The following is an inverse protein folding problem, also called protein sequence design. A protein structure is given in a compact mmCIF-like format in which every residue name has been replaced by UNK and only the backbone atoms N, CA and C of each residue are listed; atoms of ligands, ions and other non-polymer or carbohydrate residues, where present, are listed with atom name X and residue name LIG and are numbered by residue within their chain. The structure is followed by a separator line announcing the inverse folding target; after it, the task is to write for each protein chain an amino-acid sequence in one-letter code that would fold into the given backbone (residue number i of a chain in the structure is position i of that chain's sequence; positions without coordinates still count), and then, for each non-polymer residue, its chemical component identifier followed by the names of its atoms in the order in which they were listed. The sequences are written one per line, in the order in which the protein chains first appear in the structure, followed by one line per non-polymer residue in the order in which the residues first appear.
data_IF_346005677354
#
_entry.id   IF_346005677354
#
_cell.length_a   1.000
_cell.length_b   1.000
_cell.length_c   1.000
_cell.angle_alpha   90.00
_cell.angle_beta   90.00
_cell.angle_gamma   90.00
#
_symmetry.space_group_name_H-M   'P 1'
#
loop_
_entity.id
_entity.type
_entity.pdbx_description
1 polymer ?
#
# COMPACT_ATOMS: atom_id res chain seq x y z
N UNK A 1 15.60 -0.21 6.02
CA UNK A 1 15.17 -0.94 4.55
C UNK A 1 13.57 -1.44 5.17
N UNK A 2 13.11 -0.11 4.86
CA UNK A 2 11.28 0.20 5.99
C UNK A 2 10.56 0.56 5.00
N UNK A 3 9.90 0.34 3.80
CA UNK A 3 8.63 1.24 3.61
C UNK A 3 8.30 0.21 2.41
N UNK A 4 8.75 -1.33 2.37
CA UNK A 4 8.02 -2.20 1.86
C UNK A 4 6.14 -1.98 2.34
N UNK A 5 5.36 -1.81 1.88
CA UNK A 5 4.06 -1.71 1.70
C UNK A 5 4.07 -2.64 3.49
N UNK A 6 4.04 -2.80 4.71
CA UNK A 6 3.65 -4.07 5.32
C UNK A 6 2.43 -4.88 4.81
N UNK A 7 2.96 -6.14 4.44
CA UNK A 7 1.76 -6.70 4.20
C UNK A 7 0.94 -7.06 4.76
N UNK A 8 1.18 -6.91 6.68
CA UNK A 8 0.28 -6.56 7.57
C UNK A 8 -0.86 -5.91 7.04
N UNK A 9 -0.62 -4.98 6.78
CA UNK A 9 -1.47 -3.27 6.81
C UNK A 9 -2.38 -3.85 5.88
N UNK A 10 -2.23 -4.20 4.48
CA UNK A 10 -2.74 -5.25 3.50
C UNK A 10 -3.69 -6.37 3.79
N UNK A 11 -3.19 -7.16 4.50
CA UNK A 11 -3.89 -8.46 5.10
C UNK A 11 -5.05 -7.61 6.30
N UNK A 12 -4.82 -6.53 6.86
CA UNK A 12 -6.05 -6.35 7.70
C UNK A 12 -7.13 -5.62 6.96
N UNK A 13 -6.60 -4.91 6.07
CA UNK A 13 -7.72 -4.26 4.75
C UNK A 13 -8.78 -5.32 4.19
N UNK A 14 -7.76 -6.29 3.48
CA UNK A 14 -7.98 -7.30 3.48
C UNK A 14 -9.71 -7.64 3.97
N UNK A 15 -8.94 -8.55 5.19
CA UNK A 15 -9.67 -9.05 6.24
C UNK A 15 -11.10 -8.26 6.47
N UNK A 16 -11.02 -7.44 6.77
CA UNK A 16 -11.82 -6.37 7.08
C UNK A 16 -12.88 -6.24 5.51
N UNK A 17 -12.64 -6.47 4.91
CA UNK A 17 -13.52 -5.18 3.72
C UNK A 17 -13.85 -6.58 2.39
N UNK A 18 -13.21 -8.07 2.65
CA UNK A 18 -13.37 -8.62 1.99
C UNK A 18 -14.32 -9.98 2.39
N UNK A 19 -15.62 -10.00 1.24
CA UNK A 19 -16.48 -10.68 1.32
C UNK A 19 -16.28 -11.90 1.41
N UNK A 20 -16.14 -12.85 2.33
CA UNK A 20 -15.32 -14.51 2.60
C UNK A 20 -16.64 -15.32 2.69
N UNK A 21 -16.63 -16.32 1.96
CA UNK A 21 -17.59 -17.51 2.27
C UNK A 21 -18.00 -17.84 3.75
N UNK A 22 -19.41 -17.56 3.95
CA UNK A 22 -19.67 -18.15 5.40
C UNK A 22 -18.97 -19.51 5.51
N UNK A 23 -19.06 -20.36 4.69
CA UNK A 23 -18.38 -21.99 5.09
C UNK A 23 -17.19 -21.90 4.88
N UNK A 24 -16.58 -21.22 5.00
CA UNK A 24 -14.92 -21.01 5.21
C UNK A 24 -14.75 -21.10 6.53
N UNK A 25 -13.37 -22.05 7.26
CA UNK A 25 -13.25 -21.79 8.21
C UNK A 25 -12.22 -20.53 8.52
N UNK A 26 -11.80 -20.55 10.07
CA UNK A 26 -10.90 -19.57 9.81
C UNK A 26 -9.42 -19.94 9.52
N UNK A 27 -8.96 -20.31 9.36
CA UNK A 27 -7.52 -20.95 8.83
C UNK A 27 -7.62 -20.97 7.71
N UNK A 28 -8.67 -21.27 6.95
CA UNK A 28 -8.63 -20.99 5.13
C UNK A 28 -9.34 -19.34 4.48
N UNK A 29 -10.08 -18.87 5.87
CA UNK A 29 -9.99 -17.46 5.47
C UNK A 29 -8.77 -16.98 5.76
N UNK A 30 -7.97 -17.04 6.83
CA UNK A 30 -6.40 -16.27 7.14
C UNK A 30 -5.57 -16.71 6.41
N UNK A 31 -5.45 -17.87 5.32
CA UNK A 31 -4.24 -18.34 4.61
C UNK A 31 -4.85 -17.62 3.12
N UNK A 32 -6.26 -17.51 2.66
CA UNK A 32 -6.28 -16.76 1.42
C UNK A 32 -6.37 -15.22 1.93
N UNK A 33 -6.37 -13.87 2.76
CA UNK A 33 -6.07 -13.37 3.00
C UNK A 33 -4.95 -13.13 2.90
N UNK A 34 -3.98 -13.76 3.33
CA UNK A 34 -2.38 -13.30 3.45
C UNK A 34 -1.66 -13.99 2.37
N UNK A 35 -2.03 -14.71 1.40
CA UNK A 35 -1.96 -14.82 0.36
C UNK A 35 -2.37 -13.77 -0.60
N UNK A 36 -3.31 -13.44 -0.84
CA UNK A 36 -4.13 -11.94 -1.28
C UNK A 36 -3.30 -11.34 -0.69
N UNK A 37 -2.90 -10.93 0.51
CA UNK A 37 -2.16 -9.54 0.90
C UNK A 37 -0.75 -9.68 0.44
N UNK A 38 -0.23 -10.43 0.75
CA UNK A 38 1.02 -10.63 -0.38
C UNK A 38 1.27 -10.56 -1.91
N UNK A 39 0.51 -10.73 -2.65
CA UNK A 39 -0.05 -10.52 -4.60
C UNK A 39 0.36 -8.97 -3.92
N UNK A 40 -1.11 -8.54 -3.33
CA UNK A 40 -1.42 -7.06 -3.48
C UNK A 40 -0.21 -5.97 -3.10
N UNK A 41 0.77 -6.94 -2.15
CA UNK A 41 1.86 -5.79 -1.36
C UNK A 41 2.90 -5.57 -2.47
N UNK A 42 3.41 -7.20 -3.31
CA UNK A 42 4.04 -7.25 -4.59
C UNK A 42 3.69 -6.29 -5.63
N UNK A 43 2.22 -6.06 -5.58
CA UNK A 43 1.75 -5.17 -6.93
C UNK A 43 2.10 -3.73 -6.67
N UNK A 44 2.19 -3.69 -5.06
CA UNK A 44 2.47 -2.21 -5.19
C UNK A 44 4.26 -1.34 -4.95
N UNK A 45 4.30 -2.58 -4.67
CA UNK A 45 5.83 -1.96 -4.43
C UNK A 45 6.68 -2.03 -6.15
N UNK A 46 5.64 -2.59 -7.00
CA UNK A 46 6.17 -2.75 -8.43
C UNK A 46 5.89 -1.17 -8.72
N UNK A 47 4.75 -0.58 -8.64
CA UNK A 47 3.93 0.58 -8.81
C UNK A 47 4.36 1.45 -8.69
N UNK A 48 4.92 1.47 -6.79
CA UNK A 48 5.29 2.46 -5.95
C UNK A 48 7.18 2.62 -7.16
N UNK A 49 7.82 1.33 -7.43
CA UNK A 49 9.21 1.83 -7.80
C UNK A 49 8.74 2.55 -9.07
N UNK A 50 7.99 2.11 -9.75
CA UNK A 50 7.99 3.05 -11.25
C UNK A 50 7.60 4.15 -11.34
N UNK A 51 6.03 4.72 -9.97
CA UNK A 51 6.06 6.37 -9.89
C UNK A 51 7.47 6.96 -9.61
N UNK A 52 8.08 6.45 -8.45
CA UNK A 52 9.17 7.02 -7.68
C UNK A 52 9.88 7.26 -8.85
N UNK A 53 11.06 6.65 -9.80
CA UNK A 53 11.69 6.86 -10.91
C UNK A 53 11.26 7.97 -11.60
N UNK A 54 9.78 7.97 -12.16
CA UNK A 54 9.05 8.81 -12.44
C UNK A 54 9.13 10.36 -11.77
N UNK A 55 8.96 10.26 -10.34
CA UNK A 55 8.64 11.22 -9.67
C UNK A 55 10.19 11.89 -9.49
N UNK A 56 11.10 11.08 -9.04
CA UNK A 56 12.75 11.75 -9.31
C UNK A 56 12.80 12.31 -10.26
N UNK A 57 12.85 11.64 -11.79
CA UNK A 57 12.88 12.32 -13.00
C UNK A 57 12.63 13.79 -13.16
N UNK A 58 10.89 13.81 -12.97
CA UNK A 58 10.38 14.92 -13.15
C UNK A 58 11.09 16.03 -12.44
N UNK A 59 11.18 15.59 -11.32
CA UNK A 59 11.75 16.85 -9.92
C UNK A 59 12.79 17.28 -10.49
N UNK A 60 14.23 16.05 -11.11
CA UNK A 60 14.98 17.03 -11.74
C UNK A 60 14.89 17.61 -12.76
N UNK A 61 14.23 17.05 -13.42
CA UNK A 61 13.60 18.10 -14.79
C UNK A 61 13.53 19.63 -14.38
N UNK A 62 12.44 19.60 -13.54
CA UNK A 62 12.00 21.02 -13.27
C UNK A 62 12.87 21.88 -12.48
N UNK A 63 13.59 21.01 -11.37
CA UNK A 63 14.97 22.00 -10.29
C UNK A 63 16.40 21.86 -10.50
N UNK A 64 16.67 21.57 -12.41
CA UNK A 64 17.58 21.06 -13.04
C UNK A 64 18.58 20.77 -12.10
N UNK A 65 18.53 19.40 -11.18
CA UNK A 65 19.52 19.24 -10.08
C UNK A 65 18.94 17.65 -9.69
N UNK A 66 19.59 17.06 -9.37
CA UNK A 66 19.11 15.80 -8.84
C UNK A 66 18.72 16.23 -6.97
N UNK A 67 17.45 15.59 -6.60
CA UNK A 67 17.25 15.68 -5.40
C UNK A 67 18.43 15.25 -4.47
N UNK A 68 18.56 16.11 -3.30
CA UNK A 68 19.12 15.74 -2.70
C UNK A 68 18.00 14.26 -1.40
N UNK A 69 18.87 13.83 -0.57
CA UNK A 69 18.45 12.43 0.35
C UNK A 69 17.17 12.57 0.63
N UNK A 70 17.04 14.44 1.60
CA UNK A 70 15.30 14.02 2.26
C UNK A 70 14.59 13.99 0.87
N UNK A 71 14.81 14.95 0.16
CA UNK A 71 13.21 15.16 -1.01
C UNK A 71 13.52 13.94 -2.13
N UNK A 72 13.88 12.55 -2.26
CA UNK A 72 13.93 11.70 -2.50
C UNK A 72 13.02 10.64 -1.86
N UNK A 73 13.88 10.73 -0.68
CA UNK A 73 13.15 9.93 0.79
C UNK A 73 11.37 9.97 0.03
N UNK A 74 11.23 11.65 0.21
CA UNK A 74 9.89 12.07 0.10
C UNK A 74 9.12 11.59 -1.10
N UNK A 75 9.60 11.65 -2.32
CA UNK A 75 9.44 11.79 -3.44
C UNK A 75 8.90 10.03 -3.64
N UNK A 76 9.47 9.00 -2.91
CA UNK A 76 9.79 7.88 -2.96
C UNK A 76 7.99 7.19 -2.05
N UNK A 77 8.40 8.12 -0.52
CA UNK A 77 6.99 7.99 0.31
C UNK A 77 6.11 8.27 -0.68
N UNK A 78 5.59 9.25 -1.44
CA UNK A 78 4.58 9.88 -1.84
C UNK A 78 4.03 8.97 -3.30
N UNK A 79 5.11 8.42 -3.78
CA UNK A 79 4.70 6.94 -4.86
C UNK A 79 4.19 5.54 -4.16
N UNK A 80 5.07 5.84 -3.12
CA UNK A 80 4.43 4.35 -2.63
C UNK A 80 2.83 5.00 -1.72
N UNK A 81 2.25 5.50 -1.42
CA UNK A 81 1.53 5.74 -0.70
C UNK A 81 0.17 6.21 -1.63
N UNK A 82 0.68 6.50 -2.84
CA UNK A 82 -0.49 6.70 -4.05
C UNK A 82 -0.39 5.15 -5.02
N UNK A 83 0.78 4.52 -4.52
CA UNK A 83 0.16 3.15 -5.14
C UNK A 83 -0.20 1.88 -4.85
N UNK A 84 0.10 2.45 -3.33
CA UNK A 84 -1.10 1.81 -2.13
C UNK A 84 -2.17 1.82 -2.52
N UNK A 85 -3.22 3.36 -2.41
CA UNK A 85 -4.13 3.57 -2.57
C UNK A 85 -4.91 3.37 -3.97
N UNK A 86 -4.02 3.16 -4.80
CA UNK A 86 -4.44 2.97 -6.32
C UNK A 86 -4.51 1.48 -6.53
N UNK A 87 -3.32 0.54 -6.08
CA UNK A 87 -4.32 -1.28 -6.07
C UNK A 87 -5.40 -1.34 -4.96
N UNK A 88 -5.32 -0.79 -4.46
CA UNK A 88 -6.20 -0.96 -3.22
C UNK A 88 -7.83 -0.76 -3.89
N UNK A 89 -7.59 0.47 -4.67
CA UNK A 89 -9.12 0.58 -5.28
C UNK A 89 -8.96 -0.27 -6.41
N UNK A 90 -8.01 -0.45 -7.06
CA UNK A 90 -8.47 -1.71 -7.75
C UNK A 90 -9.13 -3.13 -7.25
N UNK A 91 -8.79 -3.58 -6.36
CA UNK A 91 -8.84 -4.62 -5.40
C UNK A 91 -10.08 -4.78 -4.94
N UNK A 92 -10.34 -3.38 -4.20
CA UNK A 92 -11.47 -3.32 -3.50
C UNK A 92 -12.48 -2.05 -3.92
N UNK A 93 -12.94 -2.39 -5.34
CA UNK A 93 -13.53 -1.12 -5.93
C UNK A 93 -14.84 -0.36 -4.97
N UNK A 94 -15.59 -0.99 -4.31
CA UNK A 94 -16.69 -0.58 -3.32
C UNK A 94 -16.52 -0.10 -2.21
N UNK A 95 -15.22 -0.30 -1.83
CA UNK A 95 -14.61 0.59 -0.18
C UNK A 95 -14.14 2.54 -0.73
N UNK A 96 -14.48 2.96 0.33
CA UNK A 96 -14.30 4.08 0.25
C UNK A 96 -12.89 4.71 0.70
N UNK A 97 -12.40 5.50 -0.16
CA UNK A 97 -10.60 5.59 -0.08
C UNK A 97 -10.12 6.06 1.49
N UNK A 98 -11.36 6.31 2.17
CA UNK A 98 -11.01 7.54 3.74
C UNK A 98 -10.97 6.08 4.13
N UNK A 99 -11.74 5.24 4.28
CA UNK A 99 -11.66 3.69 5.33
C UNK A 99 -10.33 3.14 5.05
N UNK A 100 -9.18 2.89 3.68
CA UNK A 100 -8.04 2.40 4.19
C UNK A 100 -7.18 3.00 5.34
N UNK A 101 -7.58 4.11 5.20
CA UNK A 101 -6.40 5.05 6.12
C UNK A 101 -7.16 5.44 7.72
N UNK A 102 -8.18 4.77 7.93
CA UNK A 102 -8.89 3.94 8.98
C UNK A 102 -8.02 2.76 9.84
N UNK A 103 -7.75 1.85 9.12
CA UNK A 103 -7.06 0.55 9.15
C UNK A 103 -6.08 0.78 9.56
N UNK A 104 -4.99 1.50 9.02
CA UNK A 104 -3.94 2.25 9.27
C UNK A 104 -3.92 2.71 10.71
N UNK A 105 -4.90 3.75 11.33
CA UNK A 105 -4.65 4.51 12.54
C UNK A 105 -4.99 3.80 13.60
N UNK A 106 -5.65 1.96 13.27
CA UNK A 106 -5.98 1.47 14.29
C UNK A 106 -5.41 0.69 15.00
N UNK A 107 -4.02 0.66 14.30
CA UNK A 107 -2.78 -0.13 14.37
C UNK A 107 -1.49 0.41 16.05
N UNK A 108 -1.74 1.39 15.73
CA UNK A 108 -0.97 2.76 16.53
C UNK A 108 -1.78 2.96 17.80
N UNK A 109 -1.38 1.98 19.02
CA UNK A 109 -1.89 1.91 20.44
C UNK A 109 -1.14 3.43 21.00
N UNK A 110 -1.31 4.42 20.22
CA UNK A 110 -0.33 5.53 21.62
C UNK A 110 -1.00 5.30 22.98
N UNK A 111 -0.17 4.53 23.46
CA UNK A 111 0.08 4.34 25.06
C UNK A 111 1.55 4.40 25.42
#
# INVERSE_FOLDING_TARGET
MDDLVPTGLVARVLDRHLRLPASWDDAERREFVDEAAQEVALRVVELADDWADRAVTQWGQQHWRLPDSETQAELVREARRSALVTVLCDVLPDVPVADFFEVGLTGVNIN
#
